data_IF_090689965238
#
_entry.id   IF_090689965238
#
_cell.length_a   1.000
_cell.length_b   1.000
_cell.length_c   1.000
_cell.angle_alpha   90.00
_cell.angle_beta   90.00
_cell.angle_gamma   90.00
#
_symmetry.space_group_name_H-M   'P 1'
#
loop_
_entity.id
_entity.type
_entity.pdbx_description
1 polymer ?
#
# COMPACT_ATOMS: atom_id res chain seq x y z
N UNK A 1 17.81 8.81 -18.06
CA UNK A 1 15.88 9.19 -17.93
C UNK A 1 15.18 8.54 -16.42
N UNK A 2 14.84 10.31 -16.06
CA UNK A 2 14.36 10.51 -13.80
C UNK A 2 13.37 9.03 -14.40
N UNK A 3 13.28 7.91 -13.61
CA UNK A 3 11.83 7.76 -13.41
C UNK A 3 10.75 8.02 -12.70
N UNK A 4 9.67 8.85 -12.92
CA UNK A 4 9.29 9.63 -12.29
C UNK A 4 8.08 8.55 -11.22
N UNK A 5 8.50 8.23 -10.46
CA UNK A 5 7.53 7.31 -9.53
C UNK A 5 6.51 8.19 -8.71
N UNK A 6 4.99 8.68 -9.43
CA UNK A 6 4.27 9.37 -8.14
C UNK A 6 3.15 8.65 -7.23
N UNK A 7 3.50 8.65 -6.12
CA UNK A 7 2.29 8.81 -5.31
C UNK A 7 1.71 9.63 -4.63
N UNK A 8 0.53 9.21 -4.42
CA UNK A 8 -0.76 10.22 -4.23
C UNK A 8 -1.54 9.82 -3.22
N UNK A 9 -1.52 10.49 -1.97
CA UNK A 9 -2.81 9.94 -0.86
C UNK A 9 -3.80 10.95 -0.99
N UNK A 10 -4.92 10.63 -2.02
CA UNK A 10 -6.04 11.09 -1.73
C UNK A 10 -7.16 11.05 -0.65
N UNK A 11 -7.45 11.56 0.32
CA UNK A 11 -8.18 11.59 1.36
C UNK A 11 -8.57 10.05 2.35
N UNK A 12 -8.81 8.78 1.38
CA UNK A 12 -9.28 7.61 1.20
C UNK A 12 -8.37 6.93 0.30
N UNK A 13 -7.69 6.90 -0.53
CA UNK A 13 -7.31 6.78 -2.16
C UNK A 13 -6.05 6.63 -1.86
N UNK A 14 -5.37 5.37 -2.28
CA UNK A 14 -3.89 5.18 -2.95
C UNK A 14 -3.74 5.59 -4.12
N UNK A 15 -3.11 6.33 -4.70
CA UNK A 15 -2.90 6.12 -6.62
C UNK A 15 -1.40 5.87 -6.57
N UNK A 16 -0.85 5.01 -6.92
CA UNK A 16 0.52 4.54 -7.51
C UNK A 16 0.31 4.83 -8.75
N UNK A 17 1.29 5.29 -9.01
CA UNK A 17 1.72 5.89 -10.50
C UNK A 17 3.24 5.41 -10.73
N UNK A 18 3.61 4.39 -11.40
CA UNK A 18 5.11 4.52 -12.21
C UNK A 18 4.89 3.95 -13.35
N UNK A 19 5.80 5.11 -14.46
CA UNK A 19 5.55 5.18 -15.73
C UNK A 19 3.95 5.00 -16.54
N UNK A 20 3.66 4.03 -17.27
CA UNK A 20 2.07 3.88 -17.81
C UNK A 20 1.59 3.10 -16.58
N UNK A 21 2.31 2.39 -15.91
CA UNK A 21 1.58 1.54 -15.02
C UNK A 21 0.79 2.51 -13.68
N UNK A 22 -0.53 2.61 -13.18
CA UNK A 22 -1.62 2.52 -12.56
C UNK A 22 -1.59 1.35 -11.14
N UNK A 23 -2.06 1.66 -10.51
CA UNK A 23 -2.91 1.21 -9.07
C UNK A 23 -3.47 2.48 -8.25
N UNK A 24 -5.10 2.21 -8.49
CA UNK A 24 -5.63 3.12 -7.48
C UNK A 24 -6.41 1.46 -6.38
N UNK A 25 -6.01 2.15 -5.07
CA UNK A 25 -6.76 1.78 -3.85
C UNK A 25 -7.35 2.65 -2.83
N UNK A 26 -9.02 2.37 -3.22
CA UNK A 26 -9.61 3.29 -2.23
C UNK A 26 -9.64 2.18 -1.05
N UNK A 27 -9.80 2.94 -0.21
CA UNK A 27 -10.41 2.09 1.50
C UNK A 27 -11.58 2.46 1.27
N UNK A 28 -11.99 1.25 1.86
CA UNK A 28 -13.37 0.37 1.81
C UNK A 28 -13.75 -0.01 3.50
N UNK A 29 -15.27 -0.34 3.76
CA UNK A 29 -15.00 -0.52 4.95
C UNK A 29 -14.41 -1.90 5.63
N UNK A 30 -14.32 -2.66 4.41
CA UNK A 30 -13.54 -4.03 4.53
C UNK A 30 -12.23 -4.28 3.74
N UNK A 31 -11.85 -2.93 3.84
CA UNK A 31 -10.56 -3.02 3.73
C UNK A 31 -9.48 -1.69 2.43
N UNK A 32 -8.54 -2.25 1.88
CA UNK A 32 -8.35 -1.47 0.34
C UNK A 32 -9.04 -2.25 -0.16
N UNK A 33 -9.78 -1.47 -1.65
CA UNK A 33 -10.03 -1.92 -2.78
C UNK A 33 -9.19 -1.78 -4.24
N UNK A 34 -9.10 -2.94 -4.64
CA UNK A 34 -8.00 -2.49 -6.19
C UNK A 34 -9.04 -2.21 -7.23
N UNK A 35 -9.41 -0.95 -7.08
CA UNK A 35 -10.43 -0.10 -8.46
C UNK A 35 -9.61 -0.23 -9.90
N UNK A 36 -8.30 -0.06 -9.88
CA UNK A 36 -7.43 0.12 -11.52
C UNK A 36 -6.13 -0.48 -10.74
N UNK A 37 -5.64 -1.67 -11.73
CA UNK A 37 -4.64 -2.16 -11.77
C UNK A 37 -3.85 -2.52 -13.31
N UNK A 38 -3.14 -1.93 -13.45
CA UNK A 38 -2.36 -1.98 -15.12
C UNK A 38 -1.54 -3.24 -15.08
N UNK A 39 -1.79 -4.64 -15.39
CA UNK A 39 -1.42 -6.02 -15.63
C UNK A 39 -0.16 -5.73 -17.19
N UNK A 40 0.98 -6.27 -16.53
CA UNK A 40 1.25 -7.24 -15.26
C UNK A 40 1.60 -6.25 -14.57
N UNK A 41 0.95 -5.92 -13.05
CA UNK A 41 1.55 -5.25 -12.19
C UNK A 41 2.51 -6.50 -11.07
N UNK A 42 3.69 -6.11 -11.33
CA UNK A 42 4.24 -6.94 -10.47
C UNK A 42 4.18 -7.27 -8.90
N UNK A 43 3.33 -6.77 -8.30
CA UNK A 43 2.52 -7.04 -6.72
C UNK A 43 1.49 -8.03 -6.99
N UNK A 44 1.12 -8.46 -8.51
CA UNK A 44 0.22 -9.69 -8.64
C UNK A 44 -1.56 -9.03 -8.31
N UNK A 45 -1.20 -8.08 -7.76
CA UNK A 45 -2.70 -7.49 -7.77
C UNK A 45 -3.46 -7.19 -9.17
N UNK A 46 -4.81 -7.45 -8.97
CA UNK A 46 -6.12 -7.14 -10.02
C UNK A 46 -7.09 -6.74 -9.66
N UNK A 47 -7.18 -5.55 -10.32
CA UNK A 47 -8.92 -5.03 -10.41
C UNK A 47 -10.14 -5.88 -9.83
N UNK A 48 -10.27 -5.51 -8.51
CA UNK A 48 -11.65 -6.04 -7.97
C UNK A 48 -11.02 -6.92 -6.54
N UNK A 49 -9.27 -6.92 -6.56
CA UNK A 49 -8.76 -7.51 -5.43
C UNK A 49 -8.93 -6.16 -4.41
N UNK A 50 -9.38 -7.45 -2.91
CA UNK A 50 -9.43 -6.53 -1.73
C UNK A 50 -8.05 -6.95 -0.42
N UNK A 51 -7.47 -5.65 -0.12
CA UNK A 51 -6.13 -6.23 0.88
C UNK A 51 -7.36 -5.86 1.74
N UNK A 52 -6.87 -7.35 2.79
CA UNK A 52 -7.65 -7.06 4.08
C UNK A 52 -6.71 -6.99 4.71
N UNK A 53 -5.36 -7.62 4.94
CA UNK A 53 -3.85 -7.97 5.80
C UNK A 53 -2.92 -8.28 4.95
N UNK A 54 -2.10 -7.27 5.70
CA UNK A 54 -0.45 -7.63 5.09
C UNK A 54 0.45 -7.47 6.23
N UNK A 55 1.59 -8.28 6.11
CA UNK A 55 2.58 -8.97 7.30
C UNK A 55 1.73 -9.17 8.75
N UNK A 56 0.59 -9.97 8.78
CA UNK A 56 -0.51 -10.45 10.23
C UNK A 56 -0.55 -9.04 10.32
N UNK A 57 -0.72 -7.91 10.04
CA UNK A 57 -1.57 -6.47 9.99
C UNK A 57 -3.01 -6.38 9.14
N UNK A 58 -4.07 -6.43 10.04
CA UNK A 58 -5.49 -5.38 9.33
C UNK A 58 -5.44 -4.40 8.83
N UNK A 59 -5.44 -4.66 7.57
CA UNK A 59 -5.38 -3.33 6.73
C UNK A 59 -7.11 -2.80 6.37
N UNK A 60 -7.44 -1.52 7.45
CA UNK A 60 -8.70 -0.89 6.87
C UNK A 60 -8.20 0.27 6.24
N UNK A 61 -7.43 1.29 6.08
CA UNK A 61 -6.93 2.06 5.44
C UNK A 61 -5.55 2.01 4.92
N UNK A 62 -5.08 3.27 3.68
CA UNK A 62 -3.63 3.27 3.39
C UNK A 62 -2.70 3.93 4.05
N UNK A 63 -3.31 4.36 5.40
CA UNK A 63 -2.37 4.56 6.56
C UNK A 63 -1.47 2.98 7.04
N UNK A 64 -2.50 2.35 7.42
CA UNK A 64 -2.35 0.61 7.75
C UNK A 64 -1.49 0.00 6.61
N UNK A 65 -1.70 0.28 5.17
CA UNK A 65 -0.82 -0.44 4.45
C UNK A 65 0.30 -0.04 4.33
N UNK A 66 0.67 1.54 4.13
CA UNK A 66 2.33 1.84 4.56
C UNK A 66 2.74 1.50 5.73
N UNK A 67 2.25 1.85 6.94
CA UNK A 67 2.53 1.16 7.86
C UNK A 67 3.31 -0.44 8.17
N UNK A 68 2.43 -1.26 7.61
CA UNK A 68 2.61 -2.50 7.14
C UNK A 68 3.59 -2.75 6.48
N UNK A 69 3.71 -1.86 5.17
CA UNK A 69 5.18 -2.28 4.09
C UNK A 69 6.26 -1.29 5.25
N UNK A 70 6.46 -0.58 5.79
CA UNK A 70 7.05 0.20 6.42
C UNK A 70 7.92 -0.57 7.49
N UNK A 71 6.80 -1.58 8.28
CA UNK A 71 7.19 -2.12 9.39
C UNK A 71 8.04 -3.39 8.80
N UNK A 72 7.71 -3.57 7.51
CA UNK A 72 8.68 -5.09 7.34
C UNK A 72 10.09 -4.35 7.11
N UNK A 73 10.42 -3.32 6.67
CA UNK A 73 11.64 -2.67 6.98
C UNK A 73 12.65 -3.16 5.88
N UNK A 74 11.95 -3.15 4.36
CA UNK A 74 12.62 -4.06 3.12
C UNK A 74 12.70 -5.48 3.01
N UNK A 75 11.58 -6.34 3.88
CA UNK A 75 12.03 -7.63 4.23
C UNK A 75 10.56 -8.29 3.43
N UNK A 76 10.29 -9.70 2.81
CA UNK A 76 8.84 -9.73 1.96
C UNK A 76 7.96 -10.13 2.95
N UNK A 77 7.00 -9.08 2.84
CA UNK A 77 5.90 -9.47 3.34
C UNK A 77 4.46 -10.01 2.74
N UNK A 78 3.75 -10.70 3.43
CA UNK A 78 2.26 -11.72 3.00
C UNK A 78 1.53 -11.04 3.09
N UNK A 79 0.70 -10.97 1.77
CA UNK A 79 -0.52 -9.72 2.01
C UNK A 79 -1.84 -10.73 1.75
N UNK A 80 -2.45 -10.43 2.29
CA UNK A 80 -3.95 -11.25 2.23
C UNK A 80 -5.01 -10.40 1.64
N UNK A 81 -5.26 -11.02 0.41
CA UNK A 81 -6.29 -10.44 -0.34
C UNK A 81 -7.45 -11.28 -0.79
N UNK A 82 -8.99 -10.65 -0.49
CA UNK A 82 -10.17 -11.43 -1.40
C UNK A 82 -10.08 -10.78 -2.74
N UNK A 83 -9.80 -12.10 -3.23
CA UNK A 83 -10.15 -11.68 -5.23
C UNK A 83 -11.40 -12.81 -5.34
N UNK A 84 -12.71 -11.85 -5.46
CA UNK A 84 -13.74 -12.67 -5.45
C UNK A 84 -14.54 -13.34 -4.18
N UNK A 85 -14.75 -14.43 -4.07
CA UNK A 85 -15.09 -15.64 -3.45
C UNK A 85 -13.70 -16.11 -2.75
N UNK A 86 -12.90 -16.06 -2.91
CA UNK A 86 -11.41 -16.81 -2.86
C UNK A 86 -10.53 -15.59 -2.19
N UNK A 87 -9.66 -15.93 -1.00
CA UNK A 87 -8.80 -15.28 -0.10
C UNK A 87 -7.12 -16.15 -0.78
N UNK A 88 -6.41 -15.01 -1.38
CA UNK A 88 -5.49 -15.67 -1.39
C UNK A 88 -4.14 -14.81 -0.99
N UNK A 89 -3.10 -15.62 -0.65
CA UNK A 89 -2.03 -14.79 0.30
C UNK A 89 -0.20 -14.83 -1.48
N UNK A 90 -0.42 -13.20 -1.03
CA UNK A 90 0.20 -12.61 -2.06
C UNK A 90 1.85 -12.55 -1.38
N UNK A 91 3.15 -12.99 -1.76
CA UNK A 91 3.93 -12.35 -1.49
C UNK A 91 4.51 -11.25 -2.04
N UNK A 92 4.38 -9.81 -1.34
CA UNK A 92 5.61 -9.05 -1.90
C UNK A 92 7.20 -8.91 -1.40
N UNK A 93 7.74 -8.93 -2.44
CA UNK A 93 9.39 -8.24 -1.95
C UNK A 93 9.76 -6.75 -1.94
N UNK A 94 10.54 -6.22 -1.06
CA UNK A 94 10.94 -5.40 -1.29
C UNK A 94 11.56 -4.50 -2.46
N UNK A 95 12.06 -4.99 -3.38
CA UNK A 95 12.02 -4.92 -4.34
C UNK A 95 10.74 -4.08 -5.35
N UNK A 96 9.59 -4.71 -4.94
CA UNK A 96 8.85 -4.26 -5.66
C UNK A 96 7.30 -2.61 -5.17
N UNK A 97 7.70 -3.03 -3.46
CA UNK A 97 7.26 -1.83 -3.07
C UNK A 97 8.37 -0.90 -2.57
N UNK A 98 9.20 -1.31 -1.76
CA UNK A 98 10.07 0.03 -1.44
C UNK A 98 10.51 1.23 -1.90
N UNK A 99 11.30 0.99 -3.54
CA UNK A 99 11.34 1.86 -4.50
C UNK A 99 9.91 2.54 -4.62
N UNK A 100 8.60 2.52 -4.12
CA UNK A 100 7.56 2.89 -3.85
C UNK A 100 7.27 3.73 -3.10
N UNK A 101 7.33 3.43 -1.78
CA UNK A 101 7.04 3.72 -0.54
C UNK A 101 6.90 5.71 -0.69
N UNK A 102 6.37 6.37 0.17
CA UNK A 102 6.74 7.85 -0.16
C UNK A 102 7.58 7.80 0.62
N UNK A 103 8.47 8.93 0.45
CA UNK A 103 9.46 9.27 1.87
C UNK A 103 8.58 9.72 3.35
N UNK A 104 9.26 9.29 4.11
CA UNK A 104 8.54 9.22 5.55
C UNK A 104 8.62 11.19 5.46
N UNK A 105 7.16 11.50 5.31
CA UNK A 105 7.13 12.66 5.46
C UNK A 105 7.90 13.20 7.18
N UNK A 106 8.04 14.13 7.17
CA UNK A 106 9.01 15.12 8.43
C UNK A 106 8.30 14.45 9.51
N UNK A 107 8.75 13.87 10.76
CA UNK A 107 7.86 14.07 11.44
C UNK A 107 6.93 15.24 12.45
N UNK A 108 5.51 14.69 12.21
CA UNK A 108 5.19 16.27 12.87
C UNK A 108 5.68 16.85 13.96
N UNK A 109 6.22 18.25 14.30
CA UNK A 109 6.91 18.49 15.61
C UNK A 109 6.60 18.03 16.68
N UNK A 110 7.00 16.84 17.47
CA UNK A 110 6.87 16.29 18.74
C UNK A 110 5.68 17.35 19.40
N UNK A 111 4.45 16.97 19.54
CA UNK A 111 3.33 18.00 20.50
C UNK A 111 4.55 18.04 21.64
N UNK A 112 4.81 19.35 21.93
CA UNK A 112 5.19 19.82 23.30
C UNK A 112 5.22 19.04 24.34
N UNK A 113 5.66 17.58 24.85
CA UNK A 113 5.28 17.08 26.27
C UNK A 113 5.17 18.38 27.17
N UNK A 114 4.19 18.05 27.52
CA UNK A 114 3.99 19.22 28.24
C UNK A 114 4.10 18.82 30.19
N UNK A 115 5.51 19.91 30.11
CA UNK A 115 6.44 19.60 31.26
C UNK A 115 5.86 19.86 32.01
N UNK A 116 4.90 19.09 33.28
CA UNK A 116 4.21 19.01 34.26
C UNK A 116 5.01 18.08 35.45
#
# INVERSE_FOLDING_TARGET
MTERTALRIDDHQLHWRRDARALVLPATADGLRVTQASEPLALQLRKGDQVRAAGGHSIATVDDLLFALRAAAGRPIQVQVARGQAQLSLTWTSQLYGPRLPPLPPAPPSPPQALR
#
